data_IF_075543178169
#
_entry.id   IF_075543178169
#
_cell.length_a   1.000
_cell.length_b   1.000
_cell.length_c   1.000
_cell.angle_alpha   90.00
_cell.angle_beta   90.00
_cell.angle_gamma   90.00
#
_symmetry.space_group_name_H-M   'P 1'
#
loop_
_entity.id
_entity.type
_entity.pdbx_description
1 polymer ?
#
# COMPACT_ATOMS: atom_id res chain seq x y z
N UNK A 1 -11.29 -7.35 17.79
CA UNK A 1 -10.03 -6.09 17.82
C UNK A 1 -9.11 -6.13 16.64
N UNK A 2 -8.79 -5.26 15.74
CA UNK A 2 -7.38 -5.22 15.25
C UNK A 2 -7.05 -3.65 15.41
N UNK A 3 -5.57 -4.28 15.86
CA UNK A 3 -4.63 -2.78 16.22
C UNK A 3 -4.00 -2.50 15.21
N UNK A 4 -3.26 -1.75 14.80
CA UNK A 4 -2.61 -0.57 13.61
C UNK A 4 -1.43 -0.23 14.27
N UNK A 5 -0.36 -0.24 13.51
CA UNK A 5 1.05 0.34 14.24
C UNK A 5 1.91 0.76 12.68
N UNK A 6 1.99 2.19 12.71
CA UNK A 6 2.81 2.63 11.91
C UNK A 6 4.34 2.87 12.74
N UNK A 7 5.39 2.16 11.62
CA UNK A 7 6.12 1.52 12.44
C UNK A 7 7.61 2.46 11.64
N UNK A 8 7.58 1.92 10.35
CA UNK A 8 8.87 2.71 9.78
C UNK A 8 8.48 4.09 9.07
N UNK A 9 9.03 4.82 9.02
CA UNK A 9 8.97 6.39 8.01
C UNK A 9 10.15 6.24 7.29
N UNK A 10 9.91 6.72 6.43
CA UNK A 10 10.55 7.14 4.96
C UNK A 10 10.35 8.81 4.73
N UNK A 11 11.32 9.59 4.38
CA UNK A 11 11.23 11.08 3.64
C UNK A 11 11.14 10.75 1.77
N UNK A 12 10.01 10.58 0.90
CA UNK A 12 9.72 10.53 0.37
C UNK A 12 9.31 11.73 -0.94
N UNK A 13 9.83 12.29 -1.86
CA UNK A 13 9.03 13.54 -2.55
C UNK A 13 8.84 14.27 -2.19
N UNK A 14 9.79 14.71 -0.83
CA UNK A 14 9.59 16.03 0.12
C UNK A 14 7.97 15.93 1.41
N UNK A 15 7.58 14.35 0.92
CA UNK A 15 6.65 14.42 2.14
C UNK A 15 7.42 13.18 3.25
N UNK A 16 6.78 13.02 4.59
CA UNK A 16 7.15 11.38 5.53
C UNK A 16 5.57 11.02 5.10
N UNK A 17 6.26 9.04 4.73
CA UNK A 17 5.64 8.43 4.49
C UNK A 17 5.48 7.18 5.50
N UNK A 18 4.70 6.41 5.90
CA UNK A 18 4.88 5.49 6.91
C UNK A 18 4.88 4.35 5.57
N UNK A 19 6.39 3.36 5.37
CA UNK A 19 6.81 2.25 4.70
C UNK A 19 5.89 1.13 5.26
N UNK A 20 6.03 1.14 6.38
CA UNK A 20 5.38 -0.32 6.66
C UNK A 20 4.23 0.14 8.20
N UNK A 21 3.44 -0.99 7.48
CA UNK A 21 2.28 -0.92 9.02
C UNK A 21 2.01 -2.21 9.21
N UNK A 22 1.98 -2.65 10.68
CA UNK A 22 1.59 -3.80 11.56
C UNK A 22 0.58 -4.06 11.83
N UNK A 23 -0.11 -4.64 11.60
CA UNK A 23 -1.71 -5.54 11.93
C UNK A 23 -1.94 -6.13 12.91
N UNK A 24 -2.50 -6.10 13.53
CA UNK A 24 -2.49 -7.23 15.19
C UNK A 24 -3.93 -7.39 15.37
N UNK A 25 -4.48 -8.70 14.76
CA UNK A 25 -5.20 -9.49 15.13
C UNK A 25 -5.69 -10.18 16.38
N UNK A 26 -5.95 -9.45 17.26
CA UNK A 26 -6.57 -10.03 18.57
C UNK A 26 -7.20 -11.13 19.04
N UNK A 27 -8.41 -10.98 17.52
CA UNK A 27 -9.88 -12.19 17.82
C UNK A 27 -9.20 -13.52 17.05
N UNK A 28 -7.92 -13.63 16.47
CA UNK A 28 -6.95 -14.67 15.39
C UNK A 28 -5.99 -15.16 16.18
N UNK A 29 -5.84 -15.03 17.93
CA UNK A 29 -4.61 -15.52 18.40
C UNK A 29 -3.39 -14.28 18.29
N UNK A 30 -3.67 -13.10 18.40
CA UNK A 30 -2.82 -12.14 17.85
C UNK A 30 -1.74 -12.23 16.74
N UNK A 31 -2.52 -12.89 15.89
CA UNK A 31 -1.73 -12.84 14.08
C UNK A 31 -1.53 -11.25 13.52
N UNK A 32 -0.41 -11.75 13.25
CA UNK A 32 0.29 -10.43 12.79
C UNK A 32 0.56 -10.46 11.15
N UNK A 33 -0.22 -9.30 10.77
CA UNK A 33 -0.11 -9.05 9.28
C UNK A 33 0.83 -8.07 9.06
N UNK A 34 2.19 -7.72 8.21
CA UNK A 34 3.21 -6.93 7.84
C UNK A 34 2.66 -6.19 6.30
N UNK A 35 1.95 -5.01 6.47
CA UNK A 35 2.44 -4.71 4.69
C UNK A 35 3.75 -3.66 4.72
N UNK A 36 4.34 -3.85 3.88
CA UNK A 36 5.69 -3.15 3.48
C UNK A 36 5.16 -2.36 2.08
N UNK A 37 5.86 -1.26 1.81
CA UNK A 37 5.82 -0.28 1.04
C UNK A 37 7.02 -0.18 0.12
N UNK A 38 7.49 -0.69 -0.84
CA UNK A 38 8.88 -0.27 -1.34
C UNK A 38 8.97 0.00 -2.59
N UNK A 39 9.84 0.97 -3.25
CA UNK A 39 9.50 1.34 -4.54
C UNK A 39 8.37 2.28 -5.20
N UNK A 40 8.26 3.10 -4.06
CA UNK A 40 7.16 4.53 -4.09
C UNK A 40 7.89 5.18 -5.15
N UNK A 41 6.95 5.40 -6.22
CA UNK A 41 7.31 6.28 -6.81
C UNK A 41 6.35 7.63 -7.48
N UNK A 42 6.01 8.49 -7.69
CA UNK A 42 5.31 9.21 -8.24
C UNK A 42 4.81 9.17 -9.60
N UNK A 43 4.13 8.78 -10.04
CA UNK A 43 3.53 8.83 -11.51
C UNK A 43 1.83 9.49 -11.70
N UNK A 44 2.39 10.26 -12.64
CA UNK A 44 0.61 10.73 -13.35
C UNK A 44 0.02 9.16 -14.17
N UNK A 45 -0.92 8.99 -13.58
CA UNK A 45 -1.70 8.31 -14.16
C UNK A 45 -3.10 8.59 -14.83
N UNK A 46 -3.27 7.75 -15.79
CA UNK A 46 -4.79 8.53 -16.67
C UNK A 46 -5.89 8.37 -16.17
N UNK A 47 -7.03 9.03 -16.30
CA UNK A 47 -8.32 8.90 -15.49
C UNK A 47 -8.93 7.53 -15.87
N UNK A 48 -8.34 6.99 -16.96
CA UNK A 48 -8.67 5.87 -17.15
C UNK A 48 -8.80 4.46 -16.19
N UNK A 49 -7.77 4.52 -15.50
CA UNK A 49 -7.38 3.61 -14.84
C UNK A 49 -7.91 3.60 -13.50
N UNK A 50 -8.79 4.64 -13.37
CA UNK A 50 -10.14 4.67 -12.19
C UNK A 50 -11.19 4.07 -12.93
N UNK A 51 -11.44 3.98 -13.86
CA UNK A 51 -12.68 3.11 -14.60
C UNK A 51 -12.99 1.73 -14.32
N UNK A 52 -14.06 1.35 -13.55
CA UNK A 52 -14.65 0.12 -12.91
C UNK A 52 -14.28 -1.17 -14.31
N UNK A 53 -14.55 -0.62 -16.14
CA UNK A 53 -14.04 -1.28 -17.03
C UNK A 53 -12.83 -1.87 -17.91
N UNK A 54 -11.73 -1.27 -16.57
CA UNK A 54 -10.11 -1.07 -17.15
C UNK A 54 -9.20 -2.19 -15.90
N UNK A 55 -9.98 -2.93 -15.01
CA UNK A 55 -9.36 -3.45 -13.72
C UNK A 55 -8.50 -4.67 -14.60
N UNK A 56 -9.00 -5.29 -15.56
CA UNK A 56 -8.42 -6.19 -16.14
C UNK A 56 -7.19 -6.08 -16.91
N UNK A 57 -7.13 -4.80 -17.38
CA UNK A 57 -6.22 -4.16 -18.54
C UNK A 57 -4.98 -3.57 -17.70
N UNK A 58 -5.36 -3.10 -16.18
CA UNK A 58 -4.51 -2.13 -15.20
C UNK A 58 -3.25 -2.96 -15.01
N UNK A 59 -3.58 -4.75 -14.40
CA UNK A 59 -2.49 -5.56 -14.24
C UNK A 59 -1.30 -5.20 -14.57
N UNK A 60 -1.34 -5.34 -16.34
CA UNK A 60 -0.74 -5.60 -17.49
C UNK A 60 0.46 -4.23 -17.58
N UNK A 61 -0.33 -3.00 -17.34
CA UNK A 61 0.20 -1.83 -17.20
C UNK A 61 1.19 -1.24 -15.74
N UNK A 62 0.69 -1.79 -15.02
CA UNK A 62 1.42 -1.61 -13.47
C UNK A 62 2.73 -2.48 -13.22
N UNK A 63 2.67 -3.47 -13.69
CA UNK A 63 3.69 -4.71 -13.37
C UNK A 63 4.74 -5.11 -14.46
N UNK A 64 5.88 -3.91 -14.45
CA UNK A 64 6.70 -4.93 -15.53
C UNK A 64 7.69 -5.35 -15.08
#
# INVERSE_FOLDING_TARGET
>A
MKTLYYTVFKKLYGKFFNSEVVFVDHMSNDMITTLKYDEIEPRELPDRYFLRTQLSTLYGEVIK
#
